data_IF_120611858624
#
_entry.id   IF_120611858624
#
_cell.length_a   1.000
_cell.length_b   1.000
_cell.length_c   1.000
_cell.angle_alpha   90.00
_cell.angle_beta   90.00
_cell.angle_gamma   90.00
#
_symmetry.space_group_name_H-M   'P 1'
#
loop_
_entity.id
_entity.type
_entity.pdbx_description
1 polymer ?
#
# COMPACT_ATOMS: atom_id res chain seq x y z
N UNK A 1 41.43 36.95 22.24
CA UNK A 1 40.21 36.13 23.16
C UNK A 1 38.90 35.75 22.49
N UNK A 2 38.75 36.91 21.68
CA UNK A 2 37.39 37.16 20.23
C UNK A 2 37.77 35.56 19.31
N UNK A 3 38.61 35.86 18.87
CA UNK A 3 39.44 35.08 17.26
C UNK A 3 39.09 33.67 17.92
N UNK A 4 40.25 33.72 18.60
CA UNK A 4 39.91 31.79 19.36
C UNK A 4 38.49 31.22 20.03
N UNK A 5 37.35 32.12 20.28
CA UNK A 5 36.09 31.33 20.57
C UNK A 5 35.20 31.87 19.17
N UNK A 6 35.82 32.40 18.41
CA UNK A 6 35.20 31.90 16.93
C UNK A 6 35.42 30.43 16.22
N UNK A 7 37.22 30.51 16.17
CA UNK A 7 37.56 29.12 15.48
C UNK A 7 37.18 28.00 16.61
N UNK A 8 37.00 27.92 17.59
CA UNK A 8 36.49 26.87 18.47
C UNK A 8 34.98 26.53 18.53
N UNK A 9 34.06 27.72 18.11
CA UNK A 9 32.52 27.54 17.82
C UNK A 9 32.93 26.93 16.06
N UNK A 10 33.11 27.67 15.30
CA UNK A 10 33.29 26.93 13.86
C UNK A 10 33.64 25.17 13.68
N UNK A 11 34.80 24.83 14.91
CA UNK A 11 35.38 23.67 14.97
C UNK A 11 34.16 22.67 15.43
N UNK A 12 33.52 23.60 16.38
CA UNK A 12 32.56 22.34 17.38
C UNK A 12 31.10 22.58 15.99
N UNK A 13 31.11 23.48 15.35
CA UNK A 13 29.70 23.52 14.57
C UNK A 13 30.30 22.30 13.37
N UNK A 14 31.53 22.24 12.63
CA UNK A 14 32.09 21.39 11.85
C UNK A 14 31.74 19.75 12.05
N UNK A 15 32.63 19.51 13.77
CA UNK A 15 32.03 18.65 13.94
C UNK A 15 30.95 17.54 13.82
N UNK A 16 29.59 18.79 14.19
CA UNK A 16 28.71 18.63 14.43
C UNK A 16 27.85 17.48 13.46
N UNK A 17 28.31 18.78 11.71
CA UNK A 17 27.97 18.03 10.62
C UNK A 17 28.62 16.74 10.58
N UNK A 18 29.75 16.45 10.31
CA UNK A 18 30.67 15.27 10.10
C UNK A 18 30.42 14.05 11.25
N UNK A 19 29.65 14.21 12.03
CA UNK A 19 29.22 13.08 12.77
C UNK A 19 27.53 12.85 12.26
N UNK A 20 26.91 13.69 11.43
CA UNK A 20 25.59 13.66 11.31
C UNK A 20 25.42 12.60 9.73
N UNK A 21 26.66 12.31 9.15
CA UNK A 21 27.33 11.83 7.74
C UNK A 21 27.11 10.49 7.86
N UNK A 22 26.98 9.66 8.96
CA UNK A 22 27.34 8.00 9.33
C UNK A 22 25.87 7.37 9.11
N UNK A 23 25.37 7.49 7.80
CA UNK A 23 24.06 6.61 7.01
C UNK A 23 23.66 5.46 8.12
N UNK A 24 24.41 4.50 8.68
CA UNK A 24 24.53 3.36 9.21
C UNK A 24 24.19 2.93 10.77
N UNK A 25 24.59 4.37 11.44
CA UNK A 25 24.63 4.33 13.05
C UNK A 25 23.14 5.18 13.30
N UNK A 26 23.14 6.31 12.16
CA UNK A 26 21.64 6.91 12.02
C UNK A 26 20.63 6.38 11.80
N UNK A 27 20.49 5.42 10.67
CA UNK A 27 19.44 4.29 10.85
C UNK A 27 19.27 3.45 12.23
N UNK A 28 19.95 2.88 12.86
CA UNK A 28 19.74 2.16 13.90
C UNK A 28 18.84 2.92 15.11
N UNK A 29 19.71 4.19 15.38
CA UNK A 29 18.52 5.09 15.80
C UNK A 29 17.36 5.35 15.43
N UNK A 30 17.04 5.51 13.81
CA UNK A 30 15.70 5.57 13.66
C UNK A 30 15.16 4.91 13.57
N UNK A 31 15.37 3.79 13.17
CA UNK A 31 14.34 2.33 13.48
C UNK A 31 13.79 2.07 15.19
N UNK A 32 14.79 2.80 16.09
CA UNK A 32 14.51 3.06 17.36
C UNK A 32 13.14 3.53 18.01
N UNK A 33 13.37 4.87 16.91
CA UNK A 33 12.30 6.18 17.30
C UNK A 33 11.07 5.82 15.97
N UNK A 34 11.30 5.36 15.18
CA UNK A 34 10.37 5.41 13.76
C UNK A 34 10.27 3.74 13.78
N UNK A 35 8.83 3.57 13.92
CA UNK A 35 8.54 2.25 13.22
C UNK A 35 8.16 2.22 11.84
N UNK A 36 8.61 1.14 11.22
CA UNK A 36 8.89 1.13 9.90
C UNK A 36 9.99 1.14 8.95
N UNK A 37 11.27 1.50 9.48
CA UNK A 37 12.23 1.51 8.56
C UNK A 37 12.62 0.18 8.42
N UNK A 38 13.24 0.26 6.89
CA UNK A 38 13.26 -0.96 5.99
C UNK A 38 14.09 -1.26 6.10
N UNK A 39 14.89 -2.62 7.20
CA UNK A 39 16.50 -3.57 7.15
C UNK A 39 16.53 -3.97 5.90
N UNK A 40 17.83 -3.39 5.56
CA UNK A 40 18.80 -3.84 4.21
C UNK A 40 18.45 -5.28 3.71
N UNK A 41 18.41 -6.51 4.67
CA UNK A 41 18.35 -7.88 4.36
C UNK A 41 16.89 -8.53 4.46
N UNK A 42 15.66 -7.62 4.33
CA UNK A 42 14.59 -7.56 3.79
C UNK A 42 14.19 -7.67 2.30
N UNK A 43 14.94 -6.44 1.76
CA UNK A 43 14.99 -7.16 0.48
C UNK A 43 15.18 -8.02 -0.44
N UNK A 44 15.38 -9.32 0.32
CA UNK A 44 15.69 -10.07 -0.55
C UNK A 44 14.28 -10.99 -0.11
N UNK A 45 13.61 -10.58 0.81
CA UNK A 45 12.18 -11.52 0.40
C UNK A 45 11.17 -10.50 -0.40
N UNK A 46 11.60 -9.74 -0.73
CA UNK A 46 10.97 -8.96 -2.46
C UNK A 46 10.57 -9.50 -3.33
N UNK A 47 11.66 -9.91 -3.67
CA UNK A 47 11.09 -11.56 -4.86
C UNK A 47 9.90 -11.96 -4.55
N UNK A 48 8.95 -11.05 -4.70
CA UNK A 48 7.54 -11.80 -4.56
C UNK A 48 7.05 -11.38 -6.31
N UNK A 49 7.58 -12.90 -7.59
CA UNK A 49 7.72 -13.25 -8.71
C UNK A 49 5.80 -13.25 -9.17
N UNK A 50 4.82 -12.80 -8.21
CA UNK A 50 3.49 -12.70 -8.84
C UNK A 50 3.21 -11.49 -9.12
N UNK A 51 3.82 -10.30 -8.37
CA UNK A 51 3.14 -9.04 -8.67
C UNK A 51 3.96 -8.35 -10.18
N UNK A 52 2.81 -7.72 -11.00
CA UNK A 52 3.40 -6.37 -11.93
C UNK A 52 3.41 -5.85 -11.21
N UNK A 53 4.27 -5.02 -11.15
CA UNK A 53 3.83 -3.83 -10.25
C UNK A 53 3.11 -2.37 -11.45
N UNK A 54 2.79 -1.67 -10.82
CA UNK A 54 2.23 -0.39 -11.93
C UNK A 54 3.37 -0.20 -12.62
N UNK A 55 3.53 -0.10 -13.92
CA UNK A 55 4.46 0.11 -15.10
C UNK A 55 5.92 0.76 -14.38
N UNK A 56 7.14 -0.17 -14.09
CA UNK A 56 8.06 -0.08 -13.43
C UNK A 56 8.84 1.28 -14.11
N UNK A 57 8.60 2.28 -13.96
CA UNK A 57 9.94 3.16 -14.91
C UNK A 57 11.14 2.79 -14.62
N UNK A 58 12.30 1.73 -15.42
CA UNK A 58 13.29 1.70 -14.65
C UNK A 58 14.20 2.66 -15.74
N UNK A 59 14.71 3.64 -14.67
CA UNK A 59 15.55 4.40 -15.36
C UNK A 59 16.45 3.45 -14.99
N UNK A 60 17.03 3.33 -16.16
CA UNK A 60 18.59 2.36 -16.22
C UNK A 60 19.98 3.68 -15.90
N UNK A 61 20.21 3.85 -14.85
CA UNK A 61 21.69 4.64 -14.39
C UNK A 61 22.58 3.96 -13.74
N UNK A 62 23.43 3.94 -14.56
CA UNK A 62 24.51 2.73 -14.59
C UNK A 62 25.26 2.94 -12.90
N UNK A 63 24.86 2.07 -11.79
CA UNK A 63 25.21 1.45 -10.46
C UNK A 63 24.89 0.18 -10.13
N UNK A 64 25.86 -0.29 -9.91
CA UNK A 64 25.84 -1.70 -9.12
C UNK A 64 24.91 -1.70 -8.68
N UNK A 65 24.20 -1.08 -8.19
CA UNK A 65 23.16 -1.05 -7.30
C UNK A 65 21.58 -1.32 -7.60
N UNK A 66 20.93 -1.88 -7.94
CA UNK A 66 19.36 -1.38 -8.78
C UNK A 66 18.74 -0.84 -7.77
N UNK A 67 18.62 -0.12 -7.68
CA UNK A 67 17.45 0.18 -6.66
C UNK A 67 16.20 -0.07 -6.85
N UNK A 68 15.51 -1.04 -6.45
CA UNK A 68 14.34 -1.23 -6.47
C UNK A 68 13.31 -0.51 -5.98
N UNK A 69 13.10 0.70 -6.76
CA UNK A 69 12.11 2.12 -6.79
C UNK A 69 10.54 1.50 -6.66
N UNK A 70 10.21 1.06 -5.54
CA UNK A 70 8.95 0.69 -5.25
C UNK A 70 8.01 1.82 -5.91
N UNK A 71 7.21 1.65 -6.95
CA UNK A 71 6.09 2.49 -7.12
C UNK A 71 4.96 2.31 -6.21
N UNK A 72 4.41 3.62 -6.01
CA UNK A 72 3.14 3.27 -4.99
C UNK A 72 1.77 3.77 -6.24
N UNK A 73 0.91 3.33 -6.14
CA UNK A 73 -0.17 4.00 -6.37
C UNK A 73 -0.82 4.88 -5.66
N UNK A 74 -0.95 5.91 -5.53
CA UNK A 74 -1.82 7.13 -4.49
C UNK A 74 -3.34 7.35 -4.41
N UNK A 75 -3.71 7.20 -3.65
CA UNK A 75 -5.07 7.83 -3.67
C UNK A 75 -5.58 8.88 -4.28
N UNK A 76 -6.19 9.91 -4.84
CA UNK A 76 -6.06 10.98 -4.34
C UNK A 76 -5.98 11.71 -3.54
N UNK A 77 -6.70 11.65 -2.65
CA UNK A 77 -7.17 12.70 -1.55
C UNK A 77 -5.84 12.47 -0.84
N UNK A 78 -5.28 11.39 -0.74
CA UNK A 78 -3.79 11.38 0.13
C UNK A 78 -2.68 11.92 -0.64
N UNK A 79 -2.86 11.95 -1.76
CA UNK A 79 -1.91 12.52 -2.83
C UNK A 79 -1.85 14.18 -2.99
N UNK A 80 -3.20 14.18 -2.67
CA UNK A 80 -3.19 15.86 -2.57
C UNK A 80 -3.79 16.72 -1.00
N UNK A 81 -3.02 15.86 -0.25
CA UNK A 81 -2.83 15.33 1.07
C UNK A 81 -4.19 15.97 1.77
N UNK A 82 -5.54 16.15 1.79
CA UNK A 82 -6.55 16.40 1.89
C UNK A 82 -6.88 15.53 3.20
N UNK A 83 -6.17 14.95 3.80
CA UNK A 83 -5.92 14.63 5.15
C UNK A 83 -7.62 14.53 6.01
N UNK A 84 -7.84 15.95 6.11
CA UNK A 84 -9.24 16.43 6.71
C UNK A 84 -10.58 15.43 5.90
N UNK A 85 -10.24 15.33 4.55
CA UNK A 85 -11.92 14.73 3.95
C UNK A 85 -12.49 13.53 4.56
N UNK A 86 -11.11 12.60 5.60
CA UNK A 86 -11.58 11.32 5.48
C UNK A 86 -11.21 11.48 7.51
N UNK A 87 -10.24 12.18 7.88
CA UNK A 87 -9.56 12.02 9.09
C UNK A 87 -10.13 12.93 9.96
N UNK A 88 -10.44 12.71 11.61
CA UNK A 88 -10.99 13.50 12.22
C UNK A 88 -9.73 14.89 12.56
N UNK A 89 -9.17 15.96 12.56
CA UNK A 89 -8.18 17.06 12.60
C UNK A 89 -8.07 17.30 14.35
N UNK A 90 -8.75 16.85 15.20
CA UNK A 90 -9.02 17.08 16.77
C UNK A 90 -8.81 15.69 17.48
N UNK A 91 -9.39 14.18 16.64
CA UNK A 91 -9.45 13.55 17.12
C UNK A 91 -8.34 12.41 16.49
N UNK A 92 -6.70 12.55 16.36
CA UNK A 92 -6.12 11.24 15.27
C UNK A 92 -6.16 10.23 15.06
N UNK A 93 -6.22 9.41 14.02
CA UNK A 93 -6.70 8.06 13.71
C UNK A 93 -8.50 7.58 13.74
N UNK A 94 -9.15 8.81 14.49
CA UNK A 94 -10.79 8.77 13.93
C UNK A 94 -11.09 9.18 12.41
N UNK A 95 -12.01 8.62 12.13
CA UNK A 95 -12.43 8.73 10.03
C UNK A 95 -14.01 9.83 10.94
N UNK A 96 -13.78 11.07 9.78
CA UNK A 96 -14.94 11.64 9.52
C UNK A 96 -16.15 11.27 9.77
N UNK A 97 -16.35 9.99 8.80
CA UNK A 97 -17.51 9.00 9.08
C UNK A 97 -17.11 7.58 9.18
N UNK A 98 -17.98 6.54 9.52
CA UNK A 98 -17.22 5.10 9.63
C UNK A 98 -17.63 4.80 8.07
N UNK A 99 -16.52 3.47 7.68
CA UNK A 99 -16.83 2.54 6.75
C UNK A 99 -18.33 2.16 6.93
N UNK A 100 -19.36 1.51 5.23
CA UNK A 100 -18.91 2.28 4.07
C UNK A 100 -19.23 4.01 3.81
N UNK A 101 -19.85 4.62 4.57
CA UNK A 101 -20.62 6.00 4.43
C UNK A 101 -19.67 6.95 4.16
N UNK A 102 -18.39 7.05 4.80
CA UNK A 102 -17.25 7.71 4.26
C UNK A 102 -16.88 7.38 2.68
N UNK A 103 -16.69 6.38 2.45
CA UNK A 103 -16.14 5.77 1.13
C UNK A 103 -17.35 6.10 0.02
N UNK A 104 -18.55 6.04 0.56
CA UNK A 104 -19.76 6.84 -0.49
C UNK A 104 -19.95 8.21 -0.51
N UNK A 105 -19.14 8.64 0.44
CA UNK A 105 -19.14 10.75 -0.16
C UNK A 105 -18.63 10.38 -1.19
N UNK A 106 -17.50 9.75 -2.33
CA UNK A 106 -16.91 10.43 -3.00
C UNK A 106 -16.91 8.79 -4.14
N UNK A 107 -17.28 7.86 -3.42
CA UNK A 107 -17.37 6.71 -4.34
C UNK A 107 -19.05 6.30 -4.38
N UNK A 108 -19.28 5.34 -5.93
CA UNK A 108 -20.69 4.87 -5.67
C UNK A 108 -20.98 3.98 -4.74
N UNK A 109 -22.27 4.30 -4.29
CA UNK A 109 -22.96 3.07 -3.39
C UNK A 109 -23.01 1.81 -4.23
N UNK A 110 -21.70 0.75 -4.07
CA UNK A 110 -22.04 -0.30 -4.75
C UNK A 110 -22.55 -1.24 -3.66
N UNK A 111 -22.87 -0.78 -2.62
CA UNK A 111 -24.15 -1.87 -1.42
C UNK A 111 -25.54 -1.94 -2.02
N UNK A 112 -25.98 -1.31 -2.85
CA UNK A 112 -27.25 -0.91 -3.73
C UNK A 112 -26.85 -0.93 -4.97
N UNK A 113 -25.81 -1.43 -5.88
CA UNK A 113 -25.87 -0.89 -7.49
C UNK A 113 -25.77 -2.35 -7.78
N UNK A 114 -26.11 -3.65 -7.67
CA UNK A 114 -25.59 -5.04 -7.80
C UNK A 114 -26.84 -5.53 -7.51
N UNK A 115 -27.40 -6.70 -8.37
CA UNK A 115 -28.28 -7.46 -8.02
C UNK A 115 -27.94 -8.49 -6.74
N UNK A 116 -26.79 -9.01 -7.12
CA UNK A 116 -26.13 -9.65 -6.10
C UNK A 116 -24.79 -9.01 -6.03
N UNK A 117 -24.72 -8.32 -4.73
CA UNK A 117 -23.34 -7.65 -4.14
C UNK A 117 -22.76 -8.92 -3.67
N UNK A 118 -21.30 -8.56 -3.08
CA UNK A 118 -19.79 -9.59 -2.48
C UNK A 118 -20.35 -9.61 -0.96
N UNK A 119 -20.36 -10.70 -0.11
CA UNK A 119 -20.54 -10.10 0.90
C UNK A 119 -19.85 -9.15 1.93
N UNK A 120 -18.42 -9.10 1.92
CA UNK A 120 -17.69 -7.87 2.07
C UNK A 120 -18.29 -6.34 2.04
N UNK A 121 -18.63 -6.29 0.82
CA UNK A 121 -18.95 -5.01 0.17
C UNK A 121 -20.71 -4.38 1.33
N UNK A 122 -21.17 -6.14 1.52
CA UNK A 122 -23.05 -5.99 1.93
C UNK A 122 -22.34 -5.01 3.49
N UNK A 123 -21.12 -5.94 4.20
CA UNK A 123 -20.91 -5.35 5.26
C UNK A 123 -20.08 -4.09 6.03
N UNK A 124 -19.86 -3.46 4.31
CA UNK A 124 -18.89 -2.58 4.32
C UNK A 124 -17.19 -2.11 4.78
N UNK A 125 -17.07 -3.73 4.40
CA UNK A 125 -15.56 -3.71 4.83
C UNK A 125 -14.74 -3.09 3.66
N UNK A 126 -14.66 -2.05 3.51
CA UNK A 126 -14.02 -1.37 1.50
C UNK A 126 -12.65 -1.86 2.10
N UNK A 127 -11.87 -0.97 3.52
CA UNK A 127 -10.57 -1.39 3.68
C UNK A 127 -10.13 -3.06 4.04
N UNK A 128 -10.79 -3.91 3.96
CA UNK A 128 -10.40 -5.18 4.02
C UNK A 128 -9.95 -5.86 2.93
N UNK A 129 -10.29 -5.08 1.79
CA UNK A 129 -9.20 -5.45 0.31
C UNK A 129 -8.64 -4.35 -0.23
N UNK A 130 -8.52 -2.83 0.16
CA UNK A 130 -8.46 -1.80 -0.33
C UNK A 130 -7.38 -1.03 1.02
N UNK A 131 -6.36 -0.49 0.73
CA UNK A 131 -5.37 0.66 1.50
C UNK A 131 -5.92 2.40 1.08
N UNK A 132 -6.42 2.68 2.14
CA UNK A 132 -7.22 4.20 1.58
C UNK A 132 -5.97 5.22 1.39
N UNK A 133 -5.15 5.23 1.49
CA UNK A 133 -3.80 5.91 1.35
C UNK A 133 -3.07 5.44 -0.52
N UNK A 134 -2.07 4.50 -0.08
CA UNK A 134 -1.60 3.73 -1.55
C UNK A 134 -1.74 2.78 -1.36
N UNK A 135 -1.01 2.21 -2.03
CA UNK A 135 -0.68 0.62 -2.16
C UNK A 135 0.05 0.72 -3.80
N UNK A 136 1.15 -0.85 -3.45
CA UNK A 136 2.29 -1.01 -4.51
C UNK A 136 0.88 -1.78 -5.70
N UNK A 137 -0.12 -2.31 -5.03
CA UNK A 137 -0.90 -2.84 -6.45
C UNK A 137 -1.68 -2.42 -7.10
N UNK A 138 -2.44 -1.99 -8.06
CA UNK A 138 -3.52 -1.69 -8.56
C UNK A 138 -4.60 -1.86 -7.79
N UNK A 139 -5.54 -0.76 -8.04
CA UNK A 139 -6.63 -0.07 -7.50
C UNK A 139 -6.82 -0.46 -5.37
N UNK A 140 -5.34 0.01 -5.52
CA UNK A 140 -5.10 0.20 -3.93
C UNK A 140 -5.31 -1.16 -3.34
N UNK A 141 -5.34 -2.51 -3.90
CA UNK A 141 -5.33 -3.20 -2.99
C UNK A 141 -4.40 -4.07 -2.29
N UNK A 142 -4.56 -4.59 -0.95
CA UNK A 142 -3.94 -4.81 0.22
C UNK A 142 -2.58 -5.98 -0.67
N UNK A 143 -2.82 -6.90 -1.47
CA UNK A 143 -2.39 -7.54 -2.13
C UNK A 143 -2.62 -7.93 -3.29
N UNK A 144 -2.28 -8.87 -4.33
CA UNK A 144 -2.30 -9.18 -5.77
C UNK A 144 -3.35 -9.83 -4.98
N UNK A 145 -4.38 -9.37 -6.48
CA UNK A 145 -5.89 -10.06 -6.54
C UNK A 145 -6.03 -11.52 -6.42
N UNK A 146 -5.10 -12.73 -7.01
CA UNK A 146 -5.50 -13.69 -6.53
C UNK A 146 -5.42 -14.40 -4.99
N UNK A 147 -4.08 -13.91 -4.31
CA UNK A 147 -3.79 -13.64 -3.16
C UNK A 147 -5.40 -13.43 -2.31
N UNK A 148 -5.32 -12.12 -2.63
CA UNK A 148 -6.61 -11.08 -1.76
C UNK A 148 -7.51 -12.26 -1.90
N UNK A 149 -8.07 -12.67 -2.71
CA UNK A 149 -9.35 -13.58 -2.96
C UNK A 149 -9.27 -14.67 -2.31
N UNK A 150 -7.91 -15.37 -2.25
CA UNK A 150 -8.09 -16.60 -1.53
C UNK A 150 -7.92 -16.53 -0.06
N UNK A 151 -7.45 -15.77 0.19
CA UNK A 151 -7.79 -15.32 1.84
C UNK A 151 -9.06 -15.68 2.52
N UNK A 152 -10.07 -16.07 1.66
CA UNK A 152 -11.02 -16.60 2.08
C UNK A 152 -11.97 -17.44 1.13
N UNK A 153 -11.35 -17.55 -0.33
CA UNK A 153 -12.21 -18.27 -1.40
C UNK A 153 -11.04 -19.45 -1.48
N UNK A 154 -11.66 -20.51 -0.91
CA UNK A 154 -10.41 -21.82 -1.33
C UNK A 154 -10.30 -21.95 -2.59
N UNK A 155 -8.79 -21.85 -2.88
CA UNK A 155 -8.68 -22.22 -4.34
C UNK A 155 -9.09 -23.53 -4.77
N UNK A 156 -8.82 -24.51 -4.42
CA UNK A 156 -8.84 -25.52 -4.75
C UNK A 156 -10.24 -26.25 -4.63
N UNK A 157 -11.50 -25.54 -4.05
CA UNK A 157 -13.08 -25.62 -4.94
C UNK A 157 -13.01 -24.55 -5.76
N UNK A 158 -12.40 -23.16 -5.93
CA UNK A 158 -12.43 -22.74 -7.43
C UNK A 158 -12.38 -23.38 -8.78
N UNK A 159 -11.01 -24.09 -8.52
CA UNK A 159 -10.54 -25.27 -9.70
C UNK A 159 -11.57 -25.99 -9.98
N UNK A 160 -12.16 -26.49 -8.82
CA UNK A 160 -13.02 -27.80 -9.36
C UNK A 160 -14.25 -27.33 -10.63
N UNK A 161 -13.92 -26.38 -10.63
CA UNK A 161 -15.24 -25.81 -11.58
C UNK A 161 -14.34 -25.80 -13.44
N UNK A 162 -15.59 -26.54 -14.16
CA UNK A 162 -14.74 -26.34 -15.67
C UNK A 162 -14.05 -25.24 -16.16
N UNK A 163 -14.89 -23.90 -15.70
CA UNK A 163 -13.73 -23.06 -16.49
C UNK A 163 -13.00 -22.10 -15.45
N UNK A 164 -12.54 -23.20 -14.72
CA UNK A 164 -11.20 -22.45 -13.65
C UNK A 164 -10.47 -23.87 -13.68
N UNK A 165 -10.56 -24.45 -13.93
CA UNK A 165 -9.93 -25.72 -14.64
C UNK A 165 -8.15 -25.62 -14.67
N UNK A 166 -8.09 -23.93 -16.02
CA UNK A 166 -6.89 -24.05 -16.11
C UNK A 166 -6.36 -21.99 -16.24
N UNK A 167 -6.99 -21.78 -15.37
CA UNK A 167 -7.30 -20.42 -14.62
C UNK A 167 -5.51 -19.92 -14.61
N UNK A 168 -4.82 -20.85 -13.80
CA UNK A 168 -3.35 -20.73 -13.66
C UNK A 168 -3.48 -19.54 -12.30
N UNK A 169 -2.57 -18.32 -13.05
CA UNK A 169 -2.19 -16.70 -12.61
C UNK A 169 -3.18 -16.20 -13.05
N UNK A 170 -3.82 -15.94 -13.63
CA UNK A 170 -5.34 -15.19 -14.29
C UNK A 170 -5.80 -14.73 -12.87
N UNK A 171 -6.17 -13.11 -12.85
CA UNK A 171 -6.17 -12.63 -12.04
C UNK A 171 -7.69 -12.69 -12.24
N UNK A 172 -8.45 -12.93 -11.04
CA UNK A 172 -9.74 -13.13 -10.56
C UNK A 172 -10.55 -11.83 -11.32
N UNK A 173 -10.14 -10.62 -11.04
CA UNK A 173 -10.81 -9.25 -11.45
C UNK A 173 -10.92 -9.22 -13.64
N UNK A 174 -10.56 -10.25 -13.62
CA UNK A 174 -10.20 -10.35 -15.66
C UNK A 174 -11.45 -10.70 -15.73
N UNK A 175 -12.44 -11.41 -15.03
CA UNK A 175 -13.83 -12.22 -15.25
C UNK A 175 -14.64 -11.75 -14.44
N UNK A 176 -14.36 -11.59 -12.83
CA UNK A 176 -15.30 -10.79 -11.94
C UNK A 176 -15.00 -9.96 -11.38
N UNK A 177 -16.44 -9.28 -11.04
CA UNK A 177 -16.43 -8.16 -10.42
C UNK A 177 -16.70 -8.15 -8.88
N UNK A 178 -15.32 -7.80 -8.28
CA UNK A 178 -15.33 -7.99 -6.76
C UNK A 178 -16.21 -7.08 -5.71
N UNK A 179 -16.98 -6.05 -6.26
CA UNK A 179 -18.26 -5.84 -5.49
C UNK A 179 -19.71 -6.38 -5.90
N UNK A 180 -19.77 -6.58 -6.91
CA UNK A 180 -21.33 -7.14 -7.65
C UNK A 180 -21.77 -7.61 -8.78
N UNK A 181 -22.55 -7.83 -9.26
CA UNK A 181 -22.86 -8.66 -10.40
C UNK A 181 -24.41 -8.80 -10.72
N UNK A 182 -24.90 -9.11 -11.49
CA UNK A 182 -26.43 -9.89 -11.66
C UNK A 182 -25.56 -11.63 -11.45
N UNK A 183 -25.00 -12.17 -11.51
CA UNK A 183 -24.50 -13.24 -10.91
C UNK A 183 -24.58 -13.54 -9.77
N UNK A 184 -24.59 -14.82 -9.11
CA UNK A 184 -25.05 -15.20 -7.72
C UNK A 184 -23.47 -15.79 -7.23
N UNK A 185 -22.87 -16.09 -8.01
CA UNK A 185 -21.49 -17.00 -7.91
C UNK A 185 -20.53 -16.14 -8.24
N UNK A 186 -20.23 -14.62 -7.55
CA UNK A 186 -18.83 -13.92 -7.79
C UNK A 186 -17.56 -14.70 -7.57
N UNK A 187 -17.71 -15.86 -7.40
CA UNK A 187 -16.69 -16.90 -6.92
C UNK A 187 -17.55 -18.05 -6.33
N UNK A 188 -17.97 -18.93 -7.27
CA UNK A 188 -17.92 -20.59 -6.64
C UNK A 188 -17.81 -21.31 -8.11
#
# INVERSE_FOLDING_TARGET
>A
MKQTINILFTALLAFTVMVSCSTDKNRKALSFFFDGVPQPDTVAALTDTGSRPSESNVETGDSALARVVTVYTLHYPFEEKECMSCHNENSPGEMVLPEPDLCYMCHDDFANQYEVVHGAVVLGMCTSCHQAHQSRYNYLLKMTDQTLCTQCHDLEQVLQNEMHSDIGDTECTLCHNPHGGSDQYLIR
#
